data_IF_023384461358
#
_entry.id   IF_023384461358
#
_cell.length_a   1.000
_cell.length_b   1.000
_cell.length_c   1.000
_cell.angle_alpha   90.00
_cell.angle_beta   90.00
_cell.angle_gamma   90.00
#
_symmetry.space_group_name_H-M   'P 1'
#
loop_
_entity.id
_entity.type
_entity.pdbx_description
1 polymer ?
#
# COMPACT_ATOMS: atom_id res chain seq x y z
N UNK A 1 -25.01 56.95 12.04
CA UNK A 1 -24.68 55.74 10.91
C UNK A 1 -23.58 55.41 11.68
N UNK A 2 -24.41 54.00 11.25
CA UNK A 2 -23.53 52.88 11.72
C UNK A 2 -23.16 52.05 11.12
N UNK A 3 -21.40 51.78 10.78
CA UNK A 3 -21.52 51.01 9.76
C UNK A 3 -20.86 49.93 10.48
N UNK A 4 -21.84 48.73 9.42
CA UNK A 4 -21.80 47.01 9.93
C UNK A 4 -20.84 46.57 9.21
N UNK A 5 -19.37 46.43 9.21
CA UNK A 5 -17.96 45.58 8.62
C UNK A 5 -19.01 44.06 8.59
N UNK A 6 -19.15 43.87 7.48
CA UNK A 6 -19.46 42.61 7.16
C UNK A 6 -17.85 41.62 7.10
N UNK A 7 -17.55 40.37 7.87
CA UNK A 7 -16.35 39.54 7.66
C UNK A 7 -16.53 38.53 7.02
N UNK A 8 -16.16 38.55 5.68
CA UNK A 8 -16.42 37.60 4.65
C UNK A 8 -14.95 36.67 5.10
N UNK A 9 -15.99 35.45 6.07
CA UNK A 9 -15.03 34.19 5.46
C UNK A 9 -14.93 33.37 4.66
N UNK A 10 -13.58 33.90 4.02
CA UNK A 10 -13.61 32.97 2.29
C UNK A 10 -13.02 31.54 3.24
N UNK A 11 -13.92 30.49 3.01
CA UNK A 11 -13.55 29.00 3.34
C UNK A 11 -12.87 28.94 1.82
N UNK A 12 -11.42 28.50 2.10
CA UNK A 12 -10.53 27.87 1.50
C UNK A 12 -11.04 26.24 1.16
N UNK A 13 -11.57 26.10 0.43
CA UNK A 13 -11.89 24.32 0.11
C UNK A 13 -10.21 23.79 -0.48
N UNK A 14 -9.67 23.45 0.65
CA UNK A 14 -8.19 22.04 0.01
C UNK A 14 -9.10 21.55 -0.89
N UNK A 15 -8.29 21.60 -2.37
CA UNK A 15 -8.16 20.76 -3.64
C UNK A 15 -7.53 19.25 -2.80
N UNK A 16 -8.08 18.34 -3.13
CA UNK A 16 -7.86 17.39 -2.72
C UNK A 16 -6.52 16.76 -3.86
N UNK A 17 -5.46 16.47 -3.52
CA UNK A 17 -4.44 15.82 -4.63
C UNK A 17 -4.70 14.13 -5.34
N UNK A 18 -4.97 13.97 -6.45
CA UNK A 18 -4.59 12.78 -7.00
C UNK A 18 -3.81 12.15 -7.64
N UNK A 19 -3.27 10.69 -7.60
CA UNK A 19 -2.01 10.17 -7.98
C UNK A 19 -2.98 9.19 -8.67
N UNK A 20 -2.71 8.85 -9.68
CA UNK A 20 -2.94 7.62 -10.45
C UNK A 20 -1.56 6.86 -11.07
N UNK A 21 -1.55 5.41 -10.67
CA UNK A 21 -0.46 4.79 -11.55
C UNK A 21 -1.07 3.35 -11.60
N UNK A 22 -1.61 3.54 -13.19
CA UNK A 22 -1.90 2.64 -14.18
C UNK A 22 -1.31 1.30 -14.92
N UNK A 23 0.00 1.63 -14.65
CA UNK A 23 1.19 0.47 -15.16
C UNK A 23 1.27 1.09 -17.13
N UNK A 24 0.20 1.94 -17.52
CA UNK A 24 -0.05 1.83 -19.02
C UNK A 24 1.37 1.89 -19.79
N UNK A 25 2.04 3.02 -19.02
CA UNK A 25 2.90 3.84 -19.51
C UNK A 25 4.59 2.77 -19.50
N UNK A 26 4.43 1.86 -18.52
CA UNK A 26 5.80 0.94 -17.75
C UNK A 26 6.16 0.37 -18.99
N UNK A 27 7.65 -0.25 -18.43
CA UNK A 27 7.88 -1.28 -19.46
C UNK A 27 7.73 -2.67 -18.80
N UNK A 28 6.95 -3.32 -19.98
CA UNK A 28 6.75 -4.87 -19.56
C UNK A 28 8.63 -5.80 -19.26
N UNK A 29 8.75 -6.22 -18.30
CA UNK A 29 9.83 -7.08 -17.98
C UNK A 29 10.69 -6.34 -16.96
N UNK A 30 10.63 -5.37 -16.88
CA UNK A 30 10.81 -3.99 -15.66
C UNK A 30 10.57 -3.78 -14.84
N UNK A 31 11.30 -3.66 -14.02
CA UNK A 31 10.76 -2.92 -12.38
C UNK A 31 10.11 -1.36 -12.15
N UNK A 32 8.54 -1.41 -11.86
CA UNK A 32 8.21 -0.47 -12.57
C UNK A 32 8.42 0.96 -11.99
N UNK A 33 8.61 2.01 -12.90
CA UNK A 33 8.83 3.33 -12.43
C UNK A 33 8.39 4.28 -11.43
N UNK A 34 7.27 3.91 -11.51
CA UNK A 34 6.23 4.70 -10.43
C UNK A 34 5.99 4.20 -9.36
N UNK A 35 7.03 3.72 -8.81
CA UNK A 35 6.60 2.89 -7.61
C UNK A 35 8.25 2.07 -7.91
N UNK A 36 8.85 2.16 -5.87
CA UNK A 36 10.08 1.79 -5.54
C UNK A 36 9.64 0.48 -4.73
N UNK A 37 10.38 -0.67 -5.75
CA UNK A 37 10.47 -2.21 -4.86
C UNK A 37 11.57 -2.24 -3.36
N UNK A 38 10.91 -2.36 -2.40
CA UNK A 38 11.74 -2.47 -1.24
C UNK A 38 12.26 -3.94 -0.90
N UNK A 39 11.26 -5.30 -1.07
CA UNK A 39 11.67 -6.15 -0.31
C UNK A 39 10.37 -7.22 -1.76
N UNK A 40 10.86 -8.06 -2.05
CA UNK A 40 10.75 -9.02 -3.07
C UNK A 40 10.83 -8.64 -4.41
N UNK A 41 9.75 -9.50 -5.53
CA UNK A 41 10.66 -8.74 -7.01
C UNK A 41 9.04 -8.62 -7.50
N UNK A 42 8.90 -7.47 -7.82
CA UNK A 42 8.24 -6.33 -8.90
C UNK A 42 8.00 -6.32 -10.00
N UNK A 43 7.47 -6.68 -11.44
CA UNK A 43 7.60 -6.77 -12.33
C UNK A 43 6.58 -6.02 -13.32
N UNK A 44 6.46 -5.59 -14.00
CA UNK A 44 5.46 -4.81 -15.02
C UNK A 44 5.25 -5.80 -16.00
N UNK A 45 4.09 -6.72 -16.20
CA UNK A 45 3.74 -7.29 -16.88
C UNK A 45 2.56 -7.25 -18.05
N UNK A 46 1.93 -7.59 -18.80
CA UNK A 46 1.29 -8.00 -19.66
C UNK A 46 -0.06 -8.93 -19.11
N UNK A 47 -1.41 -8.31 -19.06
CA UNK A 47 -2.46 -8.78 -19.22
C UNK A 47 -3.90 -8.98 -19.65
N UNK A 48 -3.59 -9.76 -20.88
CA UNK A 48 -4.36 -9.41 -21.95
C UNK A 48 -3.92 -7.90 -23.03
N UNK A 49 -4.74 -7.03 -22.96
CA UNK A 49 -4.19 -6.10 -23.58
C UNK A 49 -4.11 -4.42 -22.76
N UNK A 50 -3.85 -4.81 -21.23
CA UNK A 50 -3.15 -4.21 -20.11
C UNK A 50 -2.00 -4.25 -19.71
N UNK A 51 -1.47 -3.21 -19.65
CA UNK A 51 -0.32 -3.87 -18.13
C UNK A 51 -0.32 -3.33 -17.23
N UNK A 52 0.14 -4.13 -16.05
CA UNK A 52 -0.20 -4.57 -14.54
C UNK A 52 1.10 -4.94 -14.08
N UNK A 53 1.24 -4.55 -12.90
CA UNK A 53 2.47 -4.81 -11.88
C UNK A 53 1.75 -6.21 -11.34
N UNK A 54 3.31 -6.77 -10.86
CA UNK A 54 3.20 -8.29 -10.46
C UNK A 54 3.92 -8.14 -9.75
N UNK A 55 3.83 -9.28 -8.36
CA UNK A 55 4.67 -9.35 -7.24
C UNK A 55 4.38 -11.32 -7.45
N UNK A 56 5.90 -11.37 -7.89
CA UNK A 56 6.39 -13.03 -7.75
C UNK A 56 6.93 -13.67 -6.77
N UNK A 57 6.06 -13.81 -6.09
CA UNK A 57 6.48 -14.47 -4.34
C UNK A 57 7.30 -15.75 -4.60
N UNK A 58 7.31 -16.77 -6.24
CA UNK A 58 7.00 -17.94 -6.19
C UNK A 58 8.95 -18.46 -5.93
N UNK A 59 9.53 -17.53 -5.98
CA UNK A 59 11.25 -17.59 -5.62
C UNK A 59 11.36 -17.09 -4.01
N UNK A 60 10.73 -15.89 -3.85
CA UNK A 60 10.67 -15.37 -2.36
C UNK A 60 11.59 -16.01 -1.09
N UNK A 61 12.31 -15.63 -0.47
CA UNK A 61 12.30 -16.10 0.80
C UNK A 61 12.59 -14.68 1.75
N UNK A 62 12.17 -15.47 3.05
CA UNK A 62 12.56 -14.07 4.02
C UNK A 62 14.17 -13.39 3.94
N UNK A 63 13.72 -12.35 4.31
CA UNK A 63 15.12 -11.22 4.61
C UNK A 63 16.09 -11.25 3.34
N UNK A 64 15.15 -11.13 2.36
CA UNK A 64 15.68 -10.58 0.97
C UNK A 64 15.27 -9.17 0.79
N UNK A 65 15.98 -7.89 0.84
CA UNK A 65 15.62 -7.41 0.07
C UNK A 65 15.96 -6.66 -1.05
N UNK A 66 14.99 -6.02 -1.67
CA UNK A 66 15.13 -5.59 -2.86
C UNK A 66 16.54 -5.29 -3.85
N UNK A 67 17.05 -5.80 -5.22
CA UNK A 67 18.30 -4.88 -5.74
C UNK A 67 18.21 -3.97 -5.20
N UNK A 68 19.36 -3.23 -4.85
CA UNK A 68 19.90 -1.61 -5.23
C UNK A 68 19.50 -1.03 -3.65
N UNK A 69 19.09 -1.57 -2.70
CA UNK A 69 18.21 -0.98 -1.39
C UNK A 69 18.75 0.31 -1.15
N UNK A 70 20.04 0.38 -0.87
CA UNK A 70 20.96 1.33 -0.60
C UNK A 70 20.27 2.66 -1.47
N UNK A 71 20.39 2.52 -2.69
CA UNK A 71 19.77 3.67 -3.34
C UNK A 71 18.36 4.00 -3.61
N UNK A 72 17.52 3.02 -3.38
CA UNK A 72 16.19 2.92 -3.04
C UNK A 72 15.90 3.74 -2.08
N UNK A 73 16.38 3.19 -0.77
CA UNK A 73 16.25 4.25 0.59
C UNK A 73 16.87 5.40 0.73
N UNK A 74 17.74 5.89 -0.21
CA UNK A 74 18.41 6.97 -0.38
C UNK A 74 17.30 8.16 -0.98
N UNK A 75 16.69 7.08 -2.37
CA UNK A 75 15.27 8.20 -3.16
C UNK A 75 14.18 8.23 -2.74
N UNK A 76 13.94 7.29 -1.39
CA UNK A 76 12.91 7.49 -0.44
C UNK A 76 12.77 8.49 0.81
N UNK A 77 14.13 8.61 1.49
CA UNK A 77 13.70 8.71 2.68
C UNK A 77 15.12 9.97 2.91
N UNK A 78 16.24 10.29 1.57
CA UNK A 78 16.99 11.25 1.61
C UNK A 78 17.97 11.14 2.82
N UNK A 79 18.04 12.25 3.71
CA UNK A 79 19.20 12.13 4.81
C UNK A 79 18.32 11.31 5.76
N UNK A 80 17.66 10.43 5.60
CA UNK A 80 17.31 9.58 6.89
C UNK A 80 17.53 8.46 6.19
N UNK A 81 17.86 8.04 5.24
CA UNK A 81 18.04 6.92 4.43
C UNK A 81 18.98 5.98 5.43
N UNK A 82 19.94 6.18 5.96
CA UNK A 82 20.76 5.62 6.94
C UNK A 82 19.58 4.52 8.08
N UNK A 83 18.75 5.20 8.44
CA UNK A 83 17.95 4.86 9.85
C UNK A 83 16.81 3.79 8.87
N UNK A 84 16.55 3.66 7.97
CA UNK A 84 15.96 3.03 7.20
C UNK A 84 16.33 1.38 6.73
N UNK A 85 18.03 1.72 6.29
CA UNK A 85 18.47 0.82 6.07
C UNK A 85 19.35 0.21 7.41
N UNK A 86 19.24 0.16 8.67
CA UNK A 86 19.63 -0.29 9.67
C UNK A 86 18.73 -0.83 10.29
N UNK A 87 17.38 -0.54 9.78
CA UNK A 87 16.32 -1.57 10.13
C UNK A 87 16.01 -2.69 9.36
N UNK A 88 16.91 -2.58 7.93
CA UNK A 88 16.40 -3.48 6.76
C UNK A 88 15.95 -5.09 7.29
N UNK A 89 16.66 -5.70 7.92
CA UNK A 89 16.77 -6.87 8.52
C UNK A 89 14.93 -6.92 8.99
N UNK A 90 14.66 -6.04 10.05
CA UNK A 90 13.42 -6.15 10.76
C UNK A 90 12.26 -6.12 9.29
N UNK A 91 12.34 -5.27 8.75
CA UNK A 91 11.37 -5.31 7.58
C UNK A 91 11.28 -5.53 6.49
N UNK A 92 12.17 -6.37 5.75
CA UNK A 92 12.51 -7.41 4.98
C UNK A 92 11.91 -8.49 5.11
N UNK A 93 10.30 -9.03 5.49
CA UNK A 93 9.98 -9.98 6.06
C UNK A 93 8.78 -10.16 5.05
N UNK A 94 8.50 -9.09 4.37
CA UNK A 94 6.78 -9.21 3.75
C UNK A 94 7.26 -8.42 2.05
N UNK A 95 6.97 -8.74 1.05
CA UNK A 95 7.45 -8.29 -0.06
C UNK A 95 6.56 -7.12 -0.26
N UNK A 96 6.93 -5.75 -0.74
CA UNK A 96 5.93 -4.62 -0.64
C UNK A 96 7.09 -3.73 -1.70
N UNK A 97 6.64 -2.61 -2.04
CA UNK A 97 6.59 -1.75 -2.96
C UNK A 97 6.46 -0.54 -2.71
N UNK A 98 6.60 0.98 -2.45
CA UNK A 98 6.27 2.08 -2.18
C UNK A 98 5.88 2.91 -3.30
N UNK A 99 4.95 3.87 -3.24
CA UNK A 99 4.59 4.71 -4.34
C UNK A 99 5.46 5.92 -4.18
N UNK A 100 6.12 5.90 -5.47
CA UNK A 100 6.93 7.82 -5.86
C UNK A 100 5.50 8.73 -6.00
N UNK A 101 6.34 9.70 -5.17
CA UNK A 101 5.97 11.04 -5.11
C UNK A 101 4.54 11.36 -4.49
N UNK A 102 4.46 10.48 -3.14
CA UNK A 102 3.71 10.30 -2.01
C UNK A 102 4.33 10.25 -1.11
N UNK A 103 5.09 11.06 -0.02
CA UNK A 103 6.30 11.45 0.69
C UNK A 103 5.38 11.01 1.90
N UNK A 104 4.05 11.56 2.34
CA UNK A 104 3.02 11.92 3.35
C UNK A 104 1.78 11.89 3.62
N UNK A 105 1.56 10.77 3.23
CA UNK A 105 0.16 10.19 3.16
C UNK A 105 -0.67 10.82 4.19
N UNK A 106 -1.47 11.09 4.68
CA UNK A 106 -2.04 11.87 6.06
C UNK A 106 -3.76 11.23 6.48
N UNK A 107 -4.35 11.58 5.51
CA UNK A 107 -5.93 11.55 5.04
C UNK A 107 -6.51 11.43 3.79
N UNK A 108 -7.29 10.65 3.56
CA UNK A 108 -8.02 10.53 2.40
C UNK A 108 -8.24 9.11 1.68
N UNK A 109 -8.62 8.47 0.70
CA UNK A 109 -8.30 7.31 0.20
C UNK A 109 -7.35 6.78 -0.68
N UNK A 110 -6.88 4.87 -0.20
CA UNK A 110 -6.16 4.75 -1.38
C UNK A 110 -7.00 3.39 -1.96
N UNK A 111 -7.09 3.34 -3.25
CA UNK A 111 -7.69 2.17 -4.12
C UNK A 111 -6.69 1.67 -4.75
N UNK A 112 -6.99 0.23 -5.01
CA UNK A 112 -6.23 -0.43 -5.71
C UNK A 112 -6.79 -1.88 -6.52
N UNK A 113 -6.73 -2.07 -7.58
CA UNK A 113 -7.08 -3.68 -8.08
C UNK A 113 -6.18 -4.31 -8.11
N UNK A 114 -7.04 -5.59 -7.35
CA UNK A 114 -5.87 -6.78 -7.38
C UNK A 114 -6.28 -8.25 -8.30
N UNK A 115 -5.30 -9.12 -8.76
CA UNK A 115 -6.02 -10.79 -9.55
C UNK A 115 -4.56 -11.57 -8.72
N UNK A 116 -5.37 -12.08 -7.54
CA UNK A 116 -4.25 -13.50 -6.56
C UNK A 116 -4.39 -14.55 -8.24
N UNK A 117 -3.26 -15.43 -8.20
CA UNK A 117 -2.97 -15.76 -9.31
C UNK A 117 -2.37 -17.27 -8.79
N UNK A 118 -1.53 -17.59 -8.07
CA UNK A 118 -0.90 -18.20 -7.47
C UNK A 118 -0.10 -17.98 -5.89
N UNK A 119 -0.27 -18.83 -5.49
CA UNK A 119 0.56 -19.41 -4.08
C UNK A 119 -0.51 -20.21 -3.40
N UNK A 120 0.41 -20.97 -3.11
CA UNK A 120 -0.11 -22.29 -2.39
C UNK A 120 0.23 -22.24 -0.41
N UNK A 121 0.93 -21.11 -0.18
CA UNK A 121 1.08 -20.70 1.81
C UNK A 121 0.15 -19.66 1.37
N UNK A 122 0.61 -18.38 0.26
CA UNK A 122 -0.28 -17.30 0.54
C UNK A 122 -1.05 -17.40 -1.11
N UNK A 123 -2.54 -16.36 -0.58
CA UNK A 123 -2.34 -15.53 -2.01
C UNK A 123 -3.48 -13.98 -1.67
N UNK A 124 -2.24 -13.27 -0.98
CA UNK A 124 -2.85 -12.15 -0.47
C UNK A 124 -2.17 -11.15 -1.25
N UNK A 125 -2.94 -9.60 -1.15
CA UNK A 125 -2.87 -8.51 -1.80
C UNK A 125 -3.07 -7.34 -0.33
N UNK A 126 -2.17 -6.36 -0.43
CA UNK A 126 -2.30 -5.50 0.33
C UNK A 126 -2.14 -3.53 0.08
N UNK A 127 -2.43 -3.06 0.77
CA UNK A 127 -1.91 -1.51 0.71
C UNK A 127 -1.50 -1.47 2.01
N UNK A 128 -0.30 -0.72 1.83
CA UNK A 128 0.11 -0.52 2.80
C UNK A 128 0.62 1.08 3.24
N UNK A 129 0.50 2.00 4.47
CA UNK A 129 0.02 2.90 4.41
C UNK A 129 0.87 2.79 5.71
N UNK A 130 1.25 4.37 6.17
CA UNK A 130 1.75 4.68 7.27
C UNK A 130 3.15 3.99 7.46
N UNK A 131 4.26 3.50 6.20
CA UNK A 131 5.32 3.66 6.13
C UNK A 131 6.42 4.62 7.15
N UNK A 132 7.19 4.30 7.59
CA UNK A 132 8.04 4.83 8.81
C UNK A 132 9.47 4.58 8.16
N UNK A 133 10.55 6.04 8.46
CA UNK A 133 12.02 5.29 8.21
C UNK A 133 12.48 4.42 8.89
N UNK A 134 12.09 4.49 9.90
CA UNK A 134 12.17 2.89 10.93
C UNK A 134 11.84 1.75 10.33
N UNK A 135 11.08 1.38 9.50
CA UNK A 135 10.72 0.27 8.66
C UNK A 135 9.22 -0.06 9.20
N UNK A 136 8.41 0.85 9.93
CA UNK A 136 7.09 0.58 10.75
C UNK A 136 6.05 0.83 9.98
N UNK A 137 4.85 0.39 9.62
CA UNK A 137 4.04 0.21 8.45
C UNK A 137 2.33 -0.37 9.10
N UNK A 138 1.52 0.09 8.53
CA UNK A 138 0.12 -0.60 8.55
C UNK A 138 -0.18 -1.16 7.36
N UNK A 139 -0.68 -2.05 7.39
CA UNK A 139 -1.66 -2.72 6.06
C UNK A 139 -3.45 -3.30 5.96
N UNK A 140 -3.76 -3.13 5.10
CA UNK A 140 -5.12 -3.53 5.14
C UNK A 140 -4.62 -4.79 3.71
N UNK A 141 -5.07 -5.98 4.28
CA UNK A 141 -4.67 -7.20 3.60
C UNK A 141 -5.83 -7.93 3.24
N UNK A 142 -6.13 -8.42 2.24
CA UNK A 142 -6.96 -9.68 1.67
C UNK A 142 -6.12 -11.05 1.49
N UNK A 143 -7.21 -11.85 1.46
CA UNK A 143 -6.23 -13.59 1.27
C UNK A 143 -7.49 -14.63 0.48
N UNK A 144 -7.25 -14.82 -0.77
CA UNK A 144 -7.74 -15.73 -1.18
C UNK A 144 -7.75 -16.92 -0.48
N UNK A 145 -7.16 -17.52 0.09
CA UNK A 145 -6.79 -18.67 0.62
C UNK A 145 -7.10 -19.17 1.86
N UNK A 146 -7.24 -17.31 2.60
CA UNK A 146 -7.51 -17.46 4.15
C UNK A 146 -9.14 -16.86 4.40
N UNK A 147 -9.95 -16.69 2.90
CA UNK A 147 -11.25 -15.75 3.07
C UNK A 147 -11.15 -14.95 4.54
N UNK A 148 -10.55 -13.63 4.44
CA UNK A 148 -10.30 -12.62 5.17
C UNK A 148 -9.41 -11.17 4.88
N UNK A 149 -10.66 -10.22 5.43
CA UNK A 149 -9.62 -8.74 5.42
C UNK A 149 -9.01 -8.32 6.87
N UNK A 150 -7.97 -8.05 6.94
CA UNK A 150 -7.29 -8.16 8.06
C UNK A 150 -6.66 -6.30 7.91
N UNK A 151 -6.63 -5.68 8.70
CA UNK A 151 -5.92 -4.80 9.26
C UNK A 151 -5.00 -5.42 10.40
N UNK A 152 -3.55 -5.13 10.21
CA UNK A 152 -2.25 -5.63 10.63
C UNK A 152 -1.67 -4.42 10.94
N UNK A 153 -0.65 -4.07 11.88
CA UNK A 153 1.10 -3.05 12.09
C UNK A 153 1.53 -4.60 12.13
N UNK A 154 3.04 -3.87 11.49
CA UNK A 154 3.77 -3.92 11.52
C UNK A 154 5.02 -3.06 12.34
N UNK A 155 5.33 -3.37 13.72
CA UNK A 155 6.14 -2.61 14.23
C UNK A 155 7.40 -3.15 14.99
N UNK A 156 8.37 -2.44 15.04
CA UNK A 156 9.63 -2.93 15.60
C UNK A 156 10.28 -4.49 14.81
N UNK A 157 10.13 -4.45 14.11
CA UNK A 157 10.23 -6.53 13.22
C UNK A 157 9.17 -7.20 12.86
N UNK A 158 7.93 -6.70 14.00
CA UNK A 158 7.06 -7.69 14.37
C UNK A 158 5.74 -7.46 13.54
N UNK A 159 4.83 -8.44 13.03
CA UNK A 159 3.44 -8.09 12.57
C UNK A 159 2.81 -9.04 13.50
N UNK A 160 1.86 -7.32 13.76
CA UNK A 160 0.96 -8.38 14.20
C UNK A 160 -0.69 -7.68 13.91
N UNK A 161 -1.88 -8.86 13.87
CA UNK A 161 -3.30 -8.13 13.57
C UNK A 161 -3.91 -7.19 14.92
N UNK A 162 -4.27 -6.45 14.17
CA UNK A 162 -5.35 -5.23 14.29
C UNK A 162 -6.62 -5.43 14.44
N UNK A 163 -7.23 -5.76 13.67
CA UNK A 163 -8.45 -6.16 12.93
C UNK A 163 -8.86 -7.28 12.10
N UNK A 164 -9.46 -7.95 13.01
CA UNK A 164 -9.58 -9.30 11.72
C UNK A 164 -11.03 -9.89 11.18
N UNK A 165 -11.42 -9.69 10.13
CA UNK A 165 -12.63 -9.98 9.46
C UNK A 165 -12.43 -11.16 9.16
N UNK A 166 -13.45 -12.16 8.95
CA UNK A 166 -13.50 -13.29 8.55
C UNK A 166 -14.83 -13.67 7.48
N UNK A 167 -14.32 -14.58 6.56
CA UNK A 167 -15.43 -14.97 5.61
C UNK A 167 -16.01 -14.02 4.85
N UNK A 168 -14.54 -13.47 4.87
CA UNK A 168 -14.64 -12.72 3.12
C UNK A 168 -13.90 -13.28 1.65
N UNK A 169 -14.64 -13.71 0.98
CA UNK A 169 -14.36 -14.38 -0.05
C UNK A 169 -13.69 -13.57 -1.42
N UNK A 170 -12.52 -14.01 -1.27
CA UNK A 170 -11.75 -13.43 -2.40
C UNK A 170 -11.28 -14.17 -3.44
N UNK A 171 -11.79 -14.26 -4.87
CA UNK A 171 -11.52 -15.83 -5.72
C UNK A 171 -9.99 -15.53 -6.52
N UNK A 172 -9.67 -16.63 -6.08
CA UNK A 172 -8.58 -16.83 -7.37
C UNK A 172 -8.93 -16.51 -8.47
N UNK A 173 -7.84 -15.67 -9.28
CA UNK A 173 -7.89 -15.78 -10.65
C UNK A 173 -9.02 -14.46 -11.04
N UNK A 174 -9.66 -13.90 -10.74
CA UNK A 174 -10.61 -12.96 -10.78
C UNK A 174 -9.99 -11.46 -10.07
N UNK A 175 -10.56 -10.06 -10.69
CA UNK A 175 -9.91 -9.31 -10.16
C UNK A 175 -10.60 -8.96 -9.11
N UNK A 176 -10.26 -8.24 -7.81
CA UNK A 176 -11.27 -7.32 -7.16
C UNK A 176 -10.49 -6.05 -6.82
N UNK A 177 -11.50 -5.03 -6.01
CA UNK A 177 -11.15 -4.03 -5.60
C UNK A 177 -10.62 -3.97 -3.79
N UNK A 178 -9.89 -3.55 -3.85
CA UNK A 178 -9.37 -2.91 -2.33
C UNK A 178 -9.03 -1.35 -2.11
N UNK A 179 -9.97 -0.84 -1.14
CA UNK A 179 -9.52 0.26 -0.66
C UNK A 179 -9.76 0.58 0.70
N UNK A 180 -8.78 1.28 1.09
CA UNK A 180 -8.41 1.97 2.51
C UNK A 180 -9.51 3.51 2.34
N UNK A 181 -9.80 3.99 3.41
CA UNK A 181 -10.25 5.16 3.84
C UNK A 181 -9.26 5.41 5.09
N UNK A 182 -9.16 6.73 5.05
CA UNK A 182 -8.53 7.44 6.29
C UNK A 182 -9.59 8.98 6.82
N UNK A 183 -9.84 9.28 8.03
CA UNK A 183 -10.06 9.64 8.26
C UNK A 183 -10.16 10.35 10.13
N UNK A 184 -8.76 11.03 9.78
CA UNK A 184 -8.28 11.48 11.28
C UNK A 184 -7.61 10.47 11.89
N UNK A 185 -8.12 9.16 12.98
CA UNK A 185 -7.88 8.33 13.16
C UNK A 185 -8.30 7.34 13.32
N UNK A 186 -9.55 7.19 11.89
CA UNK A 186 -10.12 5.85 11.87
C UNK A 186 -9.79 5.43 10.68
N UNK A 187 -9.68 4.38 10.35
CA UNK A 187 -9.14 3.45 9.39
C UNK A 187 -10.63 2.53 8.53
N UNK A 188 -11.01 2.74 7.57
CA UNK A 188 -12.10 2.05 7.09
C UNK A 188 -11.19 1.04 6.10
N UNK A 189 -11.70 -0.15 6.12
CA UNK A 189 -11.22 -1.09 4.84
C UNK A 189 -12.64 -2.02 4.14
N UNK A 190 -12.42 -1.33 2.56
CA UNK A 190 -13.15 -2.19 1.42
C UNK A 190 -13.12 -3.08 0.50
N UNK A 191 -13.57 -4.46 0.77
CA UNK A 191 -13.23 -4.86 -0.33
C UNK A 191 -14.42 -5.29 -1.52
N UNK A 192 -14.50 -5.40 -2.75
CA UNK A 192 -14.75 -5.28 -3.05
C UNK A 192 -16.18 -4.16 -3.44
N UNK A 193 -16.02 -2.81 -3.22
CA UNK A 193 -16.88 -1.65 -2.70
C UNK A 193 -17.73 -2.27 -1.07
N UNK A 194 -17.49 -3.15 -0.98
CA UNK A 194 -17.96 -3.30 0.73
C UNK A 194 -17.21 -2.58 1.60
N UNK A 195 -17.56 -2.09 2.77
CA UNK A 195 -17.04 -1.69 3.61
C UNK A 195 -17.17 -2.62 4.78
N UNK A 196 -16.12 -4.13 5.52
CA UNK A 196 -16.28 -4.61 6.05
C UNK A 196 -15.28 -4.60 7.39
N UNK A 197 -14.28 -3.56 7.10
CA UNK A 197 -13.47 -3.17 8.34
C UNK A 197 -13.39 -1.51 9.09
N UNK A 198 -13.55 -1.38 10.10
CA UNK A 198 -13.72 -0.15 10.48
C UNK A 198 -12.95 -0.58 11.92
N UNK A 199 -11.40 0.32 12.22
CA UNK A 199 -11.03 0.62 13.47
C UNK A 199 -9.90 2.29 13.58
N UNK A 200 -10.57 2.56 15.11
CA UNK A 200 -9.50 3.45 15.32
C UNK A 200 -8.27 3.29 15.39
N UNK A 201 -7.06 4.23 15.47
CA UNK A 201 -5.53 4.17 15.23
C UNK A 201 -5.38 4.70 16.74
N UNK A 202 -4.80 4.60 17.68
CA UNK A 202 -4.27 4.96 18.20
C UNK A 202 -3.76 6.96 18.41
N UNK A 203 -2.88 7.12 17.15
CA UNK A 203 -2.62 7.78 16.62
C UNK A 203 -2.65 8.84 15.01
N UNK A 204 -3.05 9.60 15.02
CA UNK A 204 -2.88 10.51 13.63
C UNK A 204 -1.99 9.34 12.60
N UNK A 205 -2.10 8.88 11.40
CA UNK A 205 -1.19 8.55 10.47
C UNK A 205 -0.14 9.69 9.70
N UNK A 206 0.81 9.38 9.36
CA UNK A 206 1.94 10.33 8.57
C UNK A 206 2.72 9.17 7.79
N UNK A 207 2.75 9.12 6.48
CA UNK A 207 4.22 8.04 6.31
C UNK A 207 3.76 8.15 4.59
N UNK A 208 4.47 7.17 3.78
CA UNK A 208 4.33 6.44 2.67
C UNK A 208 3.42 5.48 2.64
N UNK A 209 3.05 5.50 1.52
CA UNK A 209 2.04 4.54 0.92
C UNK A 209 2.57 3.43 -0.11
N UNK A 210 2.01 2.46 -0.12
CA UNK A 210 2.24 1.59 -1.16
C UNK A 210 1.75 0.48 -1.03
N UNK A 211 1.75 -0.89 -2.49
CA UNK A 211 1.38 -2.26 -2.23
C UNK A 211 2.19 -2.97 -1.46
N UNK A 212 1.83 -4.24 -1.23
CA UNK A 212 2.18 -5.41 -0.16
C UNK A 212 1.47 -6.75 -0.72
N UNK A 213 2.33 -7.14 -0.35
CA UNK A 213 1.83 -8.95 -0.55
C UNK A 213 2.62 -9.66 0.32
N UNK A 214 2.65 -11.40 0.76
CA UNK A 214 3.27 -12.65 1.65
C UNK A 214 3.55 -13.23 0.89
N UNK A 215 5.10 -13.95 1.28
CA UNK A 215 5.12 -15.39 1.22
C UNK A 215 5.22 -15.72 -0.58
N UNK A 216 5.04 -16.76 -0.83
CA UNK A 216 4.88 -17.56 -1.88
C UNK A 216 3.97 -16.83 -2.95
N UNK A 217 3.29 -15.69 -2.83
CA UNK A 217 1.48 -14.94 -3.74
C UNK A 217 2.37 -14.89 -4.91
N UNK A 218 1.68 -15.00 -5.89
CA UNK A 218 1.76 -14.48 -7.36
C UNK A 218 0.50 -13.71 -7.57
N UNK A 219 0.55 -12.48 -7.54
CA UNK A 219 -0.41 -11.35 -7.73
C UNK A 219 -0.26 -10.41 -8.90
N UNK A 220 -1.26 -9.59 -9.54
CA UNK A 220 -1.43 -8.78 -10.57
C UNK A 220 -2.23 -7.90 -9.30
N UNK A 221 -1.47 -6.24 -9.76
CA UNK A 221 -2.15 -5.04 -9.48
C UNK A 221 -2.37 -4.10 -10.41
N UNK A 222 -2.87 -3.41 -9.87
CA UNK A 222 -3.27 -2.19 -11.21
C UNK A 222 -3.95 -1.18 -10.57
N UNK A 223 -4.45 0.02 -10.74
CA UNK A 223 -5.29 0.96 -10.69
C UNK A 223 -5.21 1.56 -9.46
N UNK A 224 -3.30 1.42 -8.91
CA UNK A 224 -3.36 2.05 -7.58
C UNK A 224 -4.00 3.97 -7.77
N UNK A 225 -4.79 3.98 -6.89
CA UNK A 225 -5.01 5.19 -6.88
C UNK A 225 -4.62 5.80 -5.46
N UNK A 226 -4.01 7.02 -5.09
CA UNK A 226 -3.96 7.55 -4.17
C UNK A 226 -4.65 8.94 -4.07
N UNK A 227 -5.64 9.63 -3.20
CA UNK A 227 -6.55 10.92 -2.93
C UNK A 227 -6.18 11.35 -1.73
N UNK A 228 -5.30 11.84 -2.26
CA UNK A 228 -4.87 13.01 -0.29
C UNK A 228 -5.79 14.51 -0.22
N UNK A 229 -6.21 14.42 1.24
CA UNK A 229 -7.11 16.18 1.33
C UNK A 229 -5.80 16.84 2.37
#
# INVERSE_FOLDING_TARGET
MRFTIGCLLALTMASASQKVLDFSTETVGAEPRSMTPVVGVWTVVQDGDNKVLMVDGSRWKQGQPAANIADKARALYGDRYAEFLDNVQSFAYFPYAVAKDVDDFREGEIHMRFKPLAGRIDQGAGILFNLKPNGDYLIVRANALENNLVLFQFKNGKRSPVKWIRNTPTATKQWHTLKVRITGKKVEGYLDDKMLLEHELPDIISGRVGVWSKADSVVYMDDYIVIAK
#
